data_IF_008181044229
#
_entry.id   IF_008181044229
#
_cell.length_a   1.000
_cell.length_b   1.000
_cell.length_c   1.000
_cell.angle_alpha   90.00
_cell.angle_beta   90.00
_cell.angle_gamma   90.00
#
_symmetry.space_group_name_H-M   'P 1'
#
loop_
_entity.id
_entity.type
_entity.pdbx_description
1 polymer ?
#
# COMPACT_ATOMS: atom_id res chain seq x y z
N UNK A 1 -47.80 -23.61 10.06
CA UNK A 1 -49.42 -24.01 10.35
C UNK A 1 -50.13 -22.90 11.14
N UNK A 2 -50.91 -23.11 11.84
CA UNK A 2 -51.68 -21.88 12.96
C UNK A 2 -50.11 -21.34 14.34
N UNK A 3 -49.16 -22.60 14.23
CA UNK A 3 -48.66 -22.31 15.15
C UNK A 3 -47.43 -21.49 14.58
N UNK A 4 -46.79 -21.22 13.25
CA UNK A 4 -45.93 -20.68 12.63
C UNK A 4 -45.17 -21.58 11.99
N UNK A 5 -45.05 -22.37 12.29
CA UNK A 5 -44.17 -23.62 11.50
C UNK A 5 -43.78 -23.39 10.29
N UNK A 6 -42.95 -23.10 9.31
CA UNK A 6 -43.02 -23.12 7.72
C UNK A 6 -43.38 -24.61 6.93
N UNK A 7 -44.11 -24.21 6.57
CA UNK A 7 -44.83 -25.92 6.04
C UNK A 7 -44.27 -26.18 4.88
N UNK A 8 -43.85 -25.13 3.79
CA UNK A 8 -43.34 -24.81 2.48
C UNK A 8 -43.36 -23.89 1.82
N UNK A 9 -41.55 -23.49 1.52
CA UNK A 9 -41.31 -22.35 0.68
C UNK A 9 -41.77 -22.48 -0.52
N UNK A 10 -42.91 -21.60 -1.00
CA UNK A 10 -43.77 -21.76 -2.52
C UNK A 10 -43.14 -20.97 -3.30
N UNK A 11 -42.69 -19.97 -2.98
CA UNK A 11 -41.35 -19.23 -4.31
C UNK A 11 -40.15 -18.93 -3.46
N UNK A 12 -38.87 -19.29 -4.03
CA UNK A 12 -37.63 -18.85 -3.66
C UNK A 12 -37.13 -18.29 -4.52
N UNK A 13 -36.53 -17.02 -4.38
CA UNK A 13 -36.32 -15.99 -5.60
C UNK A 13 -34.38 -16.75 -5.24
N UNK A 14 -34.05 -16.63 -5.90
CA UNK A 14 -32.63 -17.31 -5.93
C UNK A 14 -31.22 -15.95 -5.82
N UNK A 15 -30.29 -16.02 -4.97
CA UNK A 15 -30.10 -15.16 -5.15
C UNK A 15 -28.86 -15.25 -6.36
N UNK A 16 -28.14 -14.18 -6.64
CA UNK A 16 -27.49 -14.27 -7.78
C UNK A 16 -26.30 -13.98 -7.05
N UNK A 17 -25.11 -14.78 -7.63
CA UNK A 17 -23.81 -14.16 -7.04
C UNK A 17 -23.04 -13.71 -8.01
N UNK A 18 -22.18 -12.45 -7.22
CA UNK A 18 -21.71 -11.52 -7.29
C UNK A 18 -20.33 -12.20 -8.12
N UNK A 19 -19.60 -10.88 -9.28
CA UNK A 19 -19.23 -11.30 -10.05
C UNK A 19 -17.48 -11.59 -9.70
N UNK A 20 -16.95 -12.48 -10.26
CA UNK A 20 -15.38 -12.72 -9.67
C UNK A 20 -14.46 -11.60 -9.69
N UNK A 21 -13.62 -10.96 -8.79
CA UNK A 21 -12.51 -10.44 -8.96
C UNK A 21 -11.19 -10.66 -9.37
N UNK A 22 -10.34 -10.67 -9.99
CA UNK A 22 -9.46 -10.84 -10.67
C UNK A 22 -8.10 -9.80 -10.44
N UNK A 23 -7.12 -10.28 -9.26
CA UNK A 23 -6.11 -9.24 -9.32
C UNK A 23 -4.43 -9.78 -9.69
N UNK A 24 -3.64 -8.62 -9.54
CA UNK A 24 -3.00 -8.64 -10.55
C UNK A 24 -1.56 -9.31 -9.70
N UNK A 25 -2.01 -9.10 -8.28
CA UNK A 25 -0.77 -9.39 -7.20
C UNK A 25 -0.62 -11.05 -6.96
N UNK A 26 0.73 -10.84 -7.32
CA UNK A 26 1.17 -12.59 -7.66
C UNK A 26 1.37 -12.90 -5.90
N UNK A 27 0.57 -13.57 -5.16
CA UNK A 27 0.76 -14.24 -4.00
C UNK A 27 1.98 -14.72 -3.63
N UNK A 28 3.12 -15.27 -4.45
CA UNK A 28 4.12 -15.96 -3.80
C UNK A 28 5.28 -14.24 -4.04
N UNK A 29 5.20 -13.69 -4.76
CA UNK A 29 5.99 -12.12 -4.43
C UNK A 29 5.00 -11.15 -3.32
N UNK A 30 3.58 -11.38 -2.97
CA UNK A 30 3.46 -10.50 -1.89
C UNK A 30 3.77 -11.15 -0.53
N UNK A 31 4.04 -12.67 -0.79
CA UNK A 31 4.81 -13.29 0.95
C UNK A 31 6.13 -13.01 0.93
N UNK A 32 7.04 -12.66 -0.07
CA UNK A 32 8.38 -12.40 -0.05
C UNK A 32 8.26 -11.39 0.16
N UNK A 33 7.29 -10.20 -0.19
CA UNK A 33 7.67 -8.46 0.19
C UNK A 33 7.41 -8.45 1.56
N UNK A 34 6.30 -9.60 2.14
CA UNK A 34 5.57 -9.40 3.58
C UNK A 34 7.14 -10.11 4.36
N UNK A 35 7.93 -11.01 4.25
CA UNK A 35 8.62 -11.27 4.50
C UNK A 35 10.15 -10.95 4.64
N UNK A 36 10.65 -9.72 3.52
CA UNK A 36 11.61 -8.90 3.76
C UNK A 36 10.99 -7.59 4.69
N UNK A 37 9.97 -7.37 4.85
CA UNK A 37 9.71 -6.89 5.86
C UNK A 37 9.67 -6.80 7.14
N UNK A 38 9.51 -7.89 7.34
CA UNK A 38 9.60 -8.15 8.86
C UNK A 38 8.73 -7.63 9.81
N UNK A 39 9.69 -7.35 11.17
CA UNK A 39 9.22 -6.45 11.93
C UNK A 39 9.41 -5.45 12.03
N UNK A 40 9.93 -4.80 10.68
CA UNK A 40 9.86 -3.22 10.02
C UNK A 40 9.01 -2.63 9.78
N UNK A 41 8.57 -1.36 10.18
CA UNK A 41 7.89 -0.30 9.95
C UNK A 41 8.32 0.08 8.15
N UNK A 42 7.68 -0.40 7.59
CA UNK A 42 7.75 0.17 6.22
C UNK A 42 6.60 -0.17 5.06
N UNK A 43 6.85 -0.23 3.92
CA UNK A 43 5.80 -0.58 3.04
C UNK A 43 6.85 -0.89 1.00
N UNK A 44 6.25 -2.48 0.82
CA UNK A 44 7.27 -2.80 -0.34
C UNK A 44 6.00 -2.58 -1.89
N UNK A 45 6.18 -1.93 -2.62
CA UNK A 45 5.64 -1.82 -3.90
C UNK A 45 6.06 -2.27 -5.30
N UNK A 46 6.18 -3.96 -5.53
CA UNK A 46 6.40 -4.37 -7.10
C UNK A 46 5.25 -3.98 -7.96
N UNK A 47 6.06 -3.12 -8.89
CA UNK A 47 5.29 -3.13 -9.90
C UNK A 47 5.81 -3.21 -11.65
N UNK A 48 5.24 -3.87 -12.59
CA UNK A 48 5.40 -4.25 -13.71
C UNK A 48 4.87 -2.42 -14.69
N UNK A 49 6.32 -2.05 -14.90
CA UNK A 49 6.95 -0.85 -15.74
C UNK A 49 5.72 -0.50 -16.90
N UNK A 50 5.64 -1.78 -17.78
CA UNK A 50 4.99 -1.64 -18.98
C UNK A 50 3.54 -1.69 -19.01
N UNK A 51 3.07 -2.27 -17.99
CA UNK A 51 1.08 -2.56 -18.25
C UNK A 51 0.70 -1.54 -16.63
N UNK A 52 1.79 -1.22 -15.80
CA UNK A 52 0.86 -0.67 -14.18
C UNK A 52 0.09 -1.76 -13.32
N UNK A 53 0.57 -3.05 -13.45
CA UNK A 53 0.36 -4.09 -12.60
C UNK A 53 1.17 -3.98 -11.44
N UNK A 54 -0.28 -4.04 -10.29
CA UNK A 54 1.06 -4.22 -8.99
C UNK A 54 0.49 -5.79 -8.60
N UNK A 55 2.35 -5.86 -8.72
CA UNK A 55 2.48 -7.50 -8.61
C UNK A 55 2.73 -7.99 -7.08
N UNK A 56 2.90 -6.94 -6.11
CA UNK A 56 2.64 -7.20 -4.42
C UNK A 56 2.82 -5.18 -4.07
N UNK A 57 2.26 -5.65 -2.82
CA UNK A 57 1.98 -4.22 -2.05
C UNK A 57 2.06 -4.48 -0.33
N UNK A 58 2.74 -4.55 0.14
CA UNK A 58 3.03 -4.70 1.29
C UNK A 58 3.38 -3.41 2.30
N UNK A 59 2.90 -3.68 3.19
CA UNK A 59 2.42 -2.28 4.77
C UNK A 59 2.80 -3.26 5.95
N UNK A 60 3.66 -3.04 6.45
CA UNK A 60 4.32 -3.25 8.03
C UNK A 60 4.08 -2.07 9.30
N UNK A 61 4.17 -2.58 10.13
CA UNK A 61 3.24 -3.72 10.98
C UNK A 61 1.66 -3.76 10.01
N UNK A 62 1.15 -4.81 10.61
CA UNK A 62 -0.50 -5.09 9.78
C UNK A 62 -1.18 -5.93 10.67
N UNK A 63 -2.37 -6.29 10.58
CA UNK A 63 -3.29 -6.97 11.33
C UNK A 63 -3.94 -8.20 10.81
N UNK A 64 -4.23 -9.12 11.50
CA UNK A 64 -4.69 -10.30 10.87
C UNK A 64 -6.46 -10.00 10.00
N UNK A 65 -6.48 -9.97 8.79
CA UNK A 65 -8.21 -10.18 8.50
C UNK A 65 -8.92 -10.27 8.98
N UNK A 66 -8.54 -11.66 9.50
CA UNK A 66 -9.46 -12.96 9.87
C UNK A 66 -10.14 -12.56 11.04
N UNK A 67 -9.46 -11.77 12.17
CA UNK A 67 -10.30 -10.61 13.15
C UNK A 67 -11.43 -10.19 12.37
N UNK A 68 -11.88 -9.76 11.76
CA UNK A 68 -13.05 -8.82 11.32
C UNK A 68 -14.09 -10.24 10.47
N UNK A 69 -13.86 -10.95 10.27
CA UNK A 69 -14.43 -11.65 9.36
C UNK A 69 -15.53 -12.74 10.54
N UNK A 70 -15.08 -12.34 12.64
CA UNK A 70 -15.50 -12.89 13.46
C UNK A 70 -16.32 -11.87 14.00
N UNK A 71 -17.28 -12.02 15.22
CA UNK A 71 -17.44 -10.89 15.51
C UNK A 71 -16.28 -10.21 16.84
N UNK A 72 -16.43 -8.97 16.76
CA UNK A 72 -14.94 -8.45 17.30
C UNK A 72 -15.23 -8.24 18.40
N UNK A 73 -14.25 -8.26 19.44
CA UNK A 73 -15.25 -7.90 20.99
C UNK A 73 -14.38 -6.15 21.07
N UNK A 74 -14.90 -5.41 21.62
CA UNK A 74 -14.35 -4.39 21.97
C UNK A 74 -12.89 -4.18 22.28
N UNK A 75 -12.52 -4.92 23.03
CA UNK A 75 -11.13 -5.59 23.71
C UNK A 75 -10.04 -5.49 22.16
N UNK A 76 -10.37 -6.63 21.66
CA UNK A 76 -9.67 -6.80 20.06
C UNK A 76 -9.03 -5.34 19.24
N UNK A 77 -10.66 -4.77 19.04
CA UNK A 77 -10.78 -3.53 18.57
C UNK A 77 -9.94 -2.84 18.80
N UNK A 78 -9.96 -2.34 20.36
CA UNK A 78 -9.10 -0.93 21.01
C UNK A 78 -7.48 -1.30 20.88
N UNK A 79 -7.28 -2.43 20.81
CA UNK A 79 -5.64 -3.18 20.64
C UNK A 79 -5.44 -2.64 19.47
N UNK A 80 -6.08 -2.90 18.51
CA UNK A 80 -5.77 -2.53 16.77
C UNK A 80 -5.66 -1.41 16.98
N UNK A 81 -6.77 -0.48 17.52
CA UNK A 81 -6.73 1.05 16.90
C UNK A 81 -5.80 1.65 17.26
N UNK A 82 -5.17 1.52 19.07
CA UNK A 82 -4.15 2.03 19.77
C UNK A 82 -3.08 1.36 19.72
N UNK A 83 -2.72 0.26 18.58
CA UNK A 83 -1.41 -0.11 18.83
C UNK A 83 -0.24 1.07 17.93
N UNK A 84 0.66 1.41 18.93
CA UNK A 84 1.59 2.31 17.98
C UNK A 84 1.95 1.87 16.62
N UNK A 85 2.25 0.56 16.47
CA UNK A 85 2.74 0.43 15.08
C UNK A 85 1.66 1.00 14.02
N UNK A 86 0.36 1.43 14.01
CA UNK A 86 -0.90 1.85 13.48
C UNK A 86 -1.22 0.87 12.33
N UNK A 87 -1.77 -0.51 12.56
CA UNK A 87 -1.83 -1.21 11.62
C UNK A 87 -2.49 -1.21 10.35
N UNK A 88 -3.30 -0.46 11.27
CA UNK A 88 -4.58 0.30 9.94
C UNK A 88 -4.32 0.74 8.61
N UNK A 89 -2.65 1.74 8.81
CA UNK A 89 -2.48 2.85 8.23
C UNK A 89 -1.67 1.83 7.08
N UNK A 90 -2.45 2.14 5.57
CA UNK A 90 -1.38 1.36 4.59
C UNK A 90 -0.49 2.35 4.13
N UNK A 91 0.64 1.57 4.49
CA UNK A 91 1.79 2.75 3.93
C UNK A 91 2.53 2.85 3.06
N UNK A 92 1.88 2.16 2.19
CA UNK A 92 1.93 1.76 0.66
C UNK A 92 1.37 3.08 0.41
N UNK A 93 0.36 3.38 0.53
CA UNK A 93 -0.87 3.88 -0.43
C UNK A 93 -1.16 5.17 0.48
N UNK A 94 -0.59 5.31 1.76
CA UNK A 94 -1.33 6.72 2.80
C UNK A 94 -0.21 6.88 3.33
N UNK A 95 1.36 6.41 3.23
CA UNK A 95 2.45 6.69 3.74
C UNK A 95 2.93 8.26 2.90
N UNK A 96 2.96 9.27 3.94
CA UNK A 96 3.69 10.43 3.74
C UNK A 96 5.30 10.17 4.32
N UNK A 97 6.19 10.49 3.18
CA UNK A 97 7.28 10.31 3.64
C UNK A 97 8.49 11.81 2.63
N UNK A 98 9.24 11.91 3.12
CA UNK A 98 9.84 12.81 2.21
C UNK A 98 11.01 11.95 1.37
N UNK A 99 10.77 12.05 0.21
CA UNK A 99 11.54 11.44 -1.19
C UNK A 99 13.09 10.71 -0.95
N UNK A 100 13.17 12.07 -0.25
CA UNK A 100 14.51 12.34 -0.20
C UNK A 100 15.43 12.43 -1.82
N UNK A 101 16.37 11.31 -1.63
CA UNK A 101 17.46 11.40 -2.90
C UNK A 101 16.71 11.00 -3.83
N UNK A 102 15.75 9.88 -4.00
CA UNK A 102 14.80 9.58 -4.73
C UNK A 102 14.33 10.47 -5.79
N UNK A 103 14.07 11.89 -5.60
CA UNK A 103 13.79 13.04 -6.07
C UNK A 103 14.48 13.46 -6.80
N UNK A 104 15.68 13.44 -7.04
CA UNK A 104 16.46 13.72 -7.86
C UNK A 104 16.43 13.00 -8.95
N UNK A 105 16.15 11.90 -9.44
CA UNK A 105 15.93 12.16 -10.98
C UNK A 105 14.82 12.27 -11.67
N UNK A 106 13.34 13.05 -11.31
CA UNK A 106 12.86 14.13 -12.16
C UNK A 106 13.53 15.38 -11.98
N UNK A 107 13.85 16.25 -11.02
CA UNK A 107 15.10 17.40 -11.05
C UNK A 107 15.84 16.75 -12.02
N UNK A 108 16.53 15.76 -12.21
CA UNK A 108 17.29 16.04 -13.15
C UNK A 108 16.70 16.41 -14.52
N UNK A 109 15.41 15.45 -14.72
CA UNK A 109 14.98 15.62 -16.11
C UNK A 109 14.56 16.87 -16.65
N UNK A 110 13.86 17.61 -15.44
CA UNK A 110 13.43 18.48 -15.33
C UNK A 110 14.61 19.67 -15.76
N UNK A 111 15.52 19.89 -15.28
CA UNK A 111 17.03 20.46 -15.59
C UNK A 111 17.55 20.68 -16.96
N UNK A 112 17.00 19.30 -17.65
CA UNK A 112 17.60 18.76 -19.09
C UNK A 112 17.17 19.90 -19.48
N UNK A 113 15.36 19.62 -19.54
CA UNK A 113 14.33 19.89 -20.59
C UNK A 113 14.52 21.43 -20.47
N UNK A 114 14.47 22.17 -19.75
CA UNK A 114 14.44 23.18 -19.15
C UNK A 114 15.88 23.90 -19.70
N UNK A 115 16.60 22.75 -20.33
CA UNK A 115 18.40 23.39 -21.01
C UNK A 115 19.08 24.25 -20.08
N UNK A 116 18.91 24.14 -18.18
CA UNK A 116 19.21 24.64 -17.28
C UNK A 116 20.71 23.93 -17.15
N UNK A 117 20.74 22.60 -17.10
CA UNK A 117 22.24 21.59 -17.59
C UNK A 117 21.95 20.73 -18.57
N UNK A 118 22.97 20.52 -18.94
CA UNK A 118 23.30 19.73 -20.24
C UNK A 118 23.87 17.99 -19.67
N UNK A 119 23.93 17.28 -20.33
CA UNK A 119 24.78 15.90 -20.36
C UNK A 119 25.77 16.19 -20.01
N UNK A 120 26.71 16.74 -20.39
CA UNK A 120 28.08 17.24 -20.21
C UNK A 120 28.27 18.69 -19.19
N UNK A 121 27.55 18.98 -18.74
CA UNK A 121 27.69 19.85 -17.15
C UNK A 121 28.13 19.18 -16.32
N UNK A 122 29.24 20.33 -15.65
CA UNK A 122 30.11 19.38 -14.49
C UNK A 122 29.49 20.44 -13.53
N UNK A 123 29.65 20.09 -12.55
CA UNK A 123 29.83 21.16 -11.00
C UNK A 123 30.71 20.83 -10.31
N UNK A 124 31.92 21.57 -9.71
CA UNK A 124 32.94 21.39 -8.38
C UNK A 124 31.85 21.29 -7.16
N UNK A 125 32.21 19.73 -6.50
CA UNK A 125 31.32 19.76 -5.45
C UNK A 125 32.51 19.91 -4.43
N UNK A 126 32.36 20.65 -3.20
CA UNK A 126 33.14 20.83 -2.02
C UNK A 126 32.88 20.51 -0.88
N UNK A 127 31.60 19.48 -0.85
CA UNK A 127 30.53 18.98 0.22
C UNK A 127 29.92 20.40 1.14
N UNK A 128 29.62 21.47 0.00
CA UNK A 128 28.47 22.39 0.39
C UNK A 128 28.51 23.35 -0.36
N UNK A 129 27.17 24.27 -0.75
CA UNK A 129 26.85 25.63 -1.36
C UNK A 129 26.67 26.61 -0.76
N UNK A 130 27.14 27.73 -0.85
CA UNK A 130 26.88 29.27 -0.20
C UNK A 130 25.70 29.14 -1.29
N UNK A 131 24.44 29.91 -0.97
CA UNK A 131 23.60 30.26 -1.09
C UNK A 131 23.11 32.12 -0.67
N UNK A 132 23.15 32.85 -1.03
CA UNK A 132 23.42 34.17 -0.56
C UNK A 132 24.64 34.69 -0.84
N UNK A 133 24.56 36.10 0.31
CA UNK A 133 25.81 36.88 1.04
C UNK A 133 25.93 37.09 2.05
N UNK A 134 26.02 36.34 3.05
CA UNK A 134 25.87 35.94 4.20
C UNK A 134 26.92 34.43 4.40
#
# INVERSE_FOLDING_TARGET
DALGHEKRATVVDRPQAGNDLYLTIDARLQKVAEDLLGEEHGAIVALDPTSGDILAMASRPGFDPNVLSRELTAKQWVEIVQDEGRPLNNRASQGQYPPGSTFKIPMAIAALETKTMSPSSTVFCNGGYQFGKR
#
